data_IF_557767468175
#
_entry.id   IF_557767468175
#
_cell.length_a   1.000
_cell.length_b   1.000
_cell.length_c   1.000
_cell.angle_alpha   90.00
_cell.angle_beta   90.00
_cell.angle_gamma   90.00
#
_symmetry.space_group_name_H-M   'P 1'
#
loop_
_entity.id
_entity.type
_entity.pdbx_description
1 polymer ?
#
# COMPACT_ATOMS: atom_id res chain seq x y z
N UNK A 1 3.83 -12.67 -4.55
CA UNK A 1 4.00 -12.74 -2.69
C UNK A 1 5.82 -12.61 -2.14
N UNK A 2 6.37 -14.20 -2.21
CA UNK A 2 7.83 -13.52 -2.22
C UNK A 2 8.21 -12.19 -2.52
N UNK A 3 8.58 -11.89 -3.63
CA UNK A 3 9.17 -10.77 -4.15
C UNK A 3 8.98 -9.21 -3.22
N UNK A 4 7.46 -9.48 -2.88
CA UNK A 4 7.05 -8.46 -2.13
C UNK A 4 7.13 -8.46 -0.83
N UNK A 5 7.59 -9.52 0.08
CA UNK A 5 8.15 -9.96 1.19
C UNK A 5 9.07 -9.73 1.42
N UNK A 6 10.14 -9.91 0.85
CA UNK A 6 11.88 -9.45 0.86
C UNK A 6 11.68 -8.40 0.23
N UNK A 7 11.33 -7.52 -0.65
CA UNK A 7 11.68 -5.84 -0.47
C UNK A 7 11.12 -5.14 0.32
N UNK A 8 9.41 -5.54 0.83
CA UNK A 8 9.34 -4.48 2.22
C UNK A 8 8.99 -5.05 3.56
N UNK A 9 8.95 -5.72 3.40
CA UNK A 9 9.42 -6.98 5.21
C UNK A 9 8.35 -7.94 4.99
N UNK A 10 8.72 -8.86 5.90
CA UNK A 10 7.25 -9.87 6.66
C UNK A 10 6.36 -9.21 7.78
N UNK A 11 6.03 -8.20 7.81
CA UNK A 11 5.23 -7.17 8.37
C UNK A 11 4.06 -6.74 7.59
N UNK A 12 2.61 -6.89 8.39
CA UNK A 12 1.84 -6.56 8.02
C UNK A 12 1.75 -4.73 7.31
N UNK A 13 1.84 -4.50 6.82
CA UNK A 13 1.87 -2.93 6.23
C UNK A 13 0.73 -1.99 7.31
N UNK A 14 -0.04 -2.10 7.32
CA UNK A 14 -1.08 -1.77 8.26
C UNK A 14 -0.80 -1.74 9.87
N UNK A 15 -1.03 -3.26 10.01
CA UNK A 15 -0.91 -3.15 11.63
C UNK A 15 0.38 -3.87 12.29
N UNK A 16 1.13 -3.67 11.65
CA UNK A 16 2.55 -4.39 11.80
C UNK A 16 2.78 -5.72 12.49
N UNK A 17 2.06 -6.61 12.43
CA UNK A 17 2.04 -7.75 12.62
C UNK A 17 2.84 -8.61 11.59
N UNK A 18 3.45 -9.54 12.19
CA UNK A 18 4.36 -10.27 11.55
C UNK A 18 3.60 -11.02 10.65
N UNK A 19 3.80 -11.56 9.29
CA UNK A 19 2.52 -12.00 8.40
C UNK A 19 3.48 -12.79 7.81
N UNK A 20 3.21 -13.85 7.40
CA UNK A 20 3.67 -15.62 6.45
C UNK A 20 4.72 -16.51 7.45
N UNK A 21 4.50 -15.95 9.13
CA UNK A 21 5.39 -16.27 9.97
C UNK A 21 4.32 -16.98 10.65
N UNK A 22 3.73 -18.26 10.57
CA UNK A 22 2.72 -18.80 11.36
C UNK A 22 1.19 -18.57 11.21
N UNK A 23 0.51 -17.66 11.90
CA UNK A 23 -1.06 -18.14 11.22
C UNK A 23 -1.68 -16.74 10.74
N UNK A 24 -0.58 -16.32 10.74
CA UNK A 24 -1.42 -15.13 10.06
C UNK A 24 -0.96 -14.80 8.35
N UNK A 25 -2.01 -14.85 7.69
CA UNK A 25 -1.66 -14.81 5.78
C UNK A 25 -1.14 -13.47 5.52
N UNK A 26 -0.39 -13.43 4.76
CA UNK A 26 -0.30 -12.17 4.20
C UNK A 26 -0.66 -12.37 2.57
N UNK A 27 -1.20 -11.20 2.32
CA UNK A 27 -2.32 -10.95 0.93
C UNK A 27 -1.24 -9.91 0.23
N UNK A 28 -1.25 -9.81 -0.92
CA UNK A 28 -1.19 -8.51 -1.53
C UNK A 28 -2.25 -7.60 -1.56
N UNK A 29 -1.76 -6.30 -1.13
CA UNK A 29 -2.72 -5.57 -1.11
C UNK A 29 -2.06 -4.35 -2.62
N UNK A 30 -3.17 -3.77 -3.19
CA UNK A 30 -2.79 -2.68 -4.09
C UNK A 30 -3.44 -1.22 -3.54
N UNK A 31 -1.70 -0.42 -3.64
CA UNK A 31 -1.71 0.87 -2.85
C UNK A 31 -3.17 2.07 -3.65
N UNK A 32 -3.22 1.87 -4.73
CA UNK A 32 -4.25 2.65 -5.54
C UNK A 32 -4.95 1.46 -5.96
N UNK A 33 -6.16 1.26 -5.28
CA UNK A 33 -7.34 0.02 -5.54
C UNK A 33 -7.85 -0.15 -7.13
N UNK A 34 -7.80 -1.16 -7.60
CA UNK A 34 -8.47 -1.74 -8.64
C UNK A 34 -9.59 -0.66 -9.37
N UNK A 35 -10.37 -1.03 -8.54
CA UNK A 35 -11.52 -0.29 -8.79
C UNK A 35 -11.25 1.43 -9.29
N UNK A 36 -10.58 2.37 -8.58
CA UNK A 36 -9.71 3.28 -9.14
C UNK A 36 -8.81 3.51 -10.05
N UNK A 37 -8.67 2.55 -10.46
CA UNK A 37 -7.61 2.55 -11.71
C UNK A 37 -6.23 1.96 -11.37
N UNK A 38 -6.05 1.36 -10.73
CA UNK A 38 -4.77 0.79 -9.73
C UNK A 38 -4.57 -0.46 -10.55
N UNK A 39 -3.20 -0.23 -11.10
CA UNK A 39 -2.42 -1.20 -12.08
C UNK A 39 -2.20 -2.51 -10.86
N UNK A 40 -2.31 -3.51 -11.45
CA UNK A 40 -1.82 -4.92 -10.47
C UNK A 40 0.15 -5.33 -11.11
N UNK A 41 0.73 -4.38 -10.44
CA UNK A 41 1.96 -4.07 -10.73
C UNK A 41 3.10 -4.19 -9.45
N UNK A 42 3.87 -4.66 -9.32
CA UNK A 42 4.97 -4.61 -8.31
C UNK A 42 4.72 -3.57 -7.41
N UNK A 43 5.27 -2.38 -7.83
CA UNK A 43 5.15 -0.99 -7.71
C UNK A 43 3.79 -0.86 -7.18
N UNK A 44 2.77 -1.14 -7.39
CA UNK A 44 1.03 -0.71 -6.79
C UNK A 44 1.18 -1.66 -5.81
N UNK A 45 1.90 -2.65 -5.46
CA UNK A 45 1.82 -3.87 -4.60
C UNK A 45 2.43 -4.20 -3.22
N UNK A 46 2.03 -4.05 -1.88
CA UNK A 46 2.39 -4.21 -0.62
C UNK A 46 1.94 -5.36 -0.01
N UNK A 47 2.66 -6.30 0.64
CA UNK A 47 2.22 -6.68 2.00
C UNK A 47 1.49 -6.60 2.76
N UNK A 48 -0.06 -7.35 3.32
CA UNK A 48 -1.02 -6.85 4.14
C UNK A 48 -1.11 -8.23 4.58
N UNK A 49 -1.80 -8.54 5.79
CA UNK A 49 -2.44 -9.09 6.95
C UNK A 49 -3.71 -9.17 6.17
N UNK A 50 -4.93 -10.64 5.89
CA UNK A 50 -5.80 -11.26 5.13
C UNK A 50 -6.83 -9.84 5.91
N UNK A 51 -6.75 -9.50 7.05
CA UNK A 51 -7.83 -8.76 8.00
C UNK A 51 -7.54 -7.28 7.73
N UNK A 52 -6.50 -6.79 7.69
CA UNK A 52 -6.52 -5.20 6.92
C UNK A 52 -6.73 -5.05 5.96
N UNK A 53 -6.14 -5.69 5.10
CA UNK A 53 -6.34 -5.68 3.39
C UNK A 53 -7.97 -5.89 2.98
N UNK A 54 -8.84 -6.73 4.00
CA UNK A 54 -9.86 -6.93 3.47
C UNK A 54 -11.03 -5.95 4.17
N UNK A 55 -10.00 -4.91 5.72
CA UNK A 55 -10.71 -4.04 5.87
C UNK A 55 -10.67 -2.51 5.70
N UNK A 56 -9.99 -2.48 4.79
CA UNK A 56 -9.74 -1.07 4.10
C UNK A 56 -10.37 -0.87 2.75
N UNK A 57 -10.85 -1.85 2.31
CA UNK A 57 -11.99 -2.31 0.99
C UNK A 57 -11.18 -1.27 -0.48
N UNK A 58 -11.51 -0.23 -0.17
CA UNK A 58 -11.34 0.88 -1.19
C UNK A 58 -10.85 2.40 -0.80
N UNK A 59 -10.93 2.91 0.54
CA UNK A 59 -10.13 3.51 1.23
C UNK A 59 -8.50 4.11 0.68
N UNK A 60 -8.59 5.17 0.74
CA UNK A 60 -6.92 5.79 0.09
C UNK A 60 -6.18 5.06 1.36
N UNK A 61 -4.91 4.95 1.18
CA UNK A 61 -3.85 4.96 1.95
C UNK A 61 -3.49 5.98 3.27
N UNK A 62 -4.19 6.94 2.76
CA UNK A 62 -3.89 8.56 3.66
C UNK A 62 -5.66 7.91 4.71
N UNK A 63 -6.45 7.87 4.09
CA UNK A 63 -7.83 7.32 4.89
C UNK A 63 -7.56 6.61 5.80
N UNK A 64 -7.19 4.91 4.91
CA UNK A 64 -6.73 4.13 6.03
C UNK A 64 -5.59 4.18 6.95
N UNK A 65 -4.21 4.83 6.67
CA UNK A 65 -3.45 5.36 7.86
C UNK A 65 -4.17 5.95 8.83
N UNK A 66 -5.02 7.36 8.84
CA UNK A 66 -5.95 7.57 9.83
C UNK A 66 -6.87 6.57 10.63
N UNK A 67 -7.29 5.95 10.09
CA UNK A 67 -8.42 4.63 10.57
C UNK A 67 -7.05 3.73 11.35
N UNK A 68 -6.25 3.38 10.75
CA UNK A 68 -4.97 2.43 11.91
C UNK A 68 -4.73 3.36 13.06
N UNK A 69 -4.35 4.74 13.07
CA UNK A 69 -4.23 5.20 13.75
C UNK A 69 -4.96 5.75 15.09
N UNK A 70 -6.15 6.27 14.67
CA UNK A 70 -7.44 6.06 15.10
C UNK A 70 -7.86 4.64 16.39
N UNK A 71 -7.19 3.62 15.65
CA UNK A 71 -7.65 2.21 16.22
C UNK A 71 -6.07 2.09 17.58
N UNK A 72 -5.65 3.04 17.57
CA UNK A 72 -3.90 2.52 17.93
C UNK A 72 -3.14 2.06 17.39
N UNK A 73 -3.23 1.61 16.56
CA UNK A 73 -1.80 1.11 15.29
C UNK A 73 -1.08 2.08 14.41
N UNK A 74 0.32 1.64 14.94
CA UNK A 74 1.19 2.40 13.87
C UNK A 74 1.79 1.85 12.95
N UNK A 75 1.11 2.17 11.65
CA UNK A 75 1.03 1.82 10.08
C UNK A 75 2.37 1.93 9.53
N UNK A 76 3.45 1.26 8.81
CA UNK A 76 4.13 1.59 8.12
C UNK A 76 4.31 2.56 7.06
N UNK A 77 4.10 3.95 7.51
CA UNK A 77 3.93 5.29 6.75
C UNK A 77 4.82 5.42 5.89
N UNK A 78 6.12 5.24 6.67
CA UNK A 78 7.67 5.62 5.27
C UNK A 78 7.60 4.48 4.07
N UNK A 79 7.08 3.34 5.08
CA UNK A 79 7.13 2.15 3.22
C UNK A 79 6.07 2.57 2.33
N UNK A 80 4.54 2.75 2.84
CA UNK A 80 3.48 3.41 1.98
C UNK A 80 4.04 4.72 1.37
N UNK A 81 5.10 5.49 1.73
CA UNK A 81 5.37 6.94 0.79
C UNK A 81 6.28 6.04 0.00
N UNK A 82 7.49 5.42 0.02
CA UNK A 82 8.27 4.82 -0.21
C UNK A 82 7.97 3.80 -1.82
N UNK A 83 6.62 2.99 -1.51
CA UNK A 83 5.94 2.55 -2.35
C UNK A 83 5.48 3.56 -3.18
N UNK A 84 4.05 4.24 -2.95
CA UNK A 84 3.95 5.47 -4.02
C UNK A 84 4.65 6.16 -4.69
N UNK A 85 6.25 6.71 -4.07
CA UNK A 85 7.08 6.95 -4.66
C UNK A 85 7.77 6.22 -5.80
N UNK A 86 8.02 4.80 -5.63
CA UNK A 86 8.47 3.65 -6.43
C UNK A 86 7.15 3.63 -7.54
N UNK A 87 5.44 3.65 -7.29
CA UNK A 87 5.13 3.63 -8.45
C UNK A 87 4.89 5.25 -9.00
N UNK A 88 5.05 6.35 -8.53
CA UNK A 88 5.03 7.43 -9.34
C UNK A 88 6.42 7.28 -10.36
N UNK A 89 7.69 6.89 -10.27
CA UNK A 89 8.77 7.09 -11.10
C UNK A 89 8.02 5.97 -12.20
N UNK A 90 7.35 4.71 -11.96
CA UNK A 90 7.20 3.45 -12.54
C UNK A 90 6.27 4.18 -13.72
N UNK A 91 5.31 5.21 -13.79
CA UNK A 91 4.48 5.65 -14.17
C UNK A 91 5.15 6.85 -15.83
N UNK A 92 6.47 7.32 -15.02
CA UNK A 92 7.25 8.39 -15.87
C UNK A 92 7.83 7.72 -16.91
N UNK A 93 8.69 6.20 -16.82
CA UNK A 93 9.28 5.30 -17.62
C UNK A 93 8.30 4.68 -18.36
N UNK A 94 6.95 3.87 -18.11
CA UNK A 94 6.30 2.98 -18.96
C UNK A 94 5.38 3.49 -19.86
N UNK A 95 4.82 5.06 -19.31
CA UNK A 95 3.77 5.34 -20.20
C UNK A 95 2.45 4.73 -19.93
N UNK A 96 1.01 5.46 -20.05
CA UNK A 96 -0.30 4.98 -19.99
C UNK A 96 -1.08 5.02 -18.48
N UNK A 97 -0.27 5.13 -17.45
CA UNK A 97 -1.24 5.22 -16.49
C UNK A 97 -1.37 6.91 -16.00
N UNK A 98 -1.48 7.47 -16.92
CA UNK A 98 -1.90 9.19 -16.47
C UNK A 98 -3.02 9.31 -15.81
N UNK A 99 -4.14 8.35 -15.91
CA UNK A 99 -5.41 8.44 -14.70
C UNK A 99 -5.19 8.80 -13.35
N UNK A 100 -4.22 7.45 -13.26
CA UNK A 100 -3.75 7.40 -11.54
C UNK A 100 -2.59 8.44 -11.02
N UNK A 101 -2.12 9.20 -11.83
CA UNK A 101 -1.34 10.24 -12.03
C UNK A 101 -1.69 11.03 -10.56
N UNK A 102 -2.97 11.83 -10.60
CA UNK A 102 -3.45 12.87 -9.78
C UNK A 102 -3.61 12.01 -8.24
N UNK A 103 -4.04 10.90 -8.32
CA UNK A 103 -4.12 9.95 -7.28
C UNK A 103 -2.78 9.54 -6.24
N UNK A 104 -2.26 9.53 -7.13
CA UNK A 104 -1.07 9.11 -6.44
C UNK A 104 -0.29 10.98 -6.17
N UNK A 105 0.06 11.45 -6.45
CA UNK A 105 0.23 12.72 -6.25
C UNK A 105 -0.38 13.54 -5.15
N UNK A 106 -1.77 13.22 -4.95
CA UNK A 106 -2.61 13.40 -3.91
C UNK A 106 -2.02 12.94 -2.86
N UNK A 107 -2.41 11.58 -2.64
CA UNK A 107 -1.48 10.50 -1.59
C UNK A 107 -0.19 11.11 -1.00
N UNK A 108 0.92 11.14 -1.80
CA UNK A 108 2.15 11.22 -1.45
C UNK A 108 2.31 12.98 -0.68
N UNK A 109 1.39 13.86 -1.24
CA UNK A 109 1.08 15.41 -0.38
C UNK A 109 0.46 14.97 0.94
N UNK A 110 -0.44 14.25 0.78
CA UNK A 110 -1.05 13.85 2.31
C UNK A 110 -0.33 13.48 3.26
N UNK A 111 0.14 12.28 3.09
CA UNK A 111 1.57 11.25 4.13
C UNK A 111 2.70 12.16 4.15
N UNK A 112 3.47 12.93 3.57
CA UNK A 112 4.46 13.26 3.43
C UNK A 112 4.02 15.35 4.59
N UNK A 113 2.96 15.76 4.77
CA UNK A 113 2.99 16.68 5.42
C UNK A 113 3.09 16.09 6.74
#
# INVERSE_FOLDING_TARGET
>A
MAIILERDGAECIWCRRAIDVGLVEATTEHLVPRIKGGPSILENEIAACRRCNGQRGHLTPAEWIDECERRGWSPNRAAVVAALTRLRIAYIDRGGMRRIRPYVESQLRRLTK
#
